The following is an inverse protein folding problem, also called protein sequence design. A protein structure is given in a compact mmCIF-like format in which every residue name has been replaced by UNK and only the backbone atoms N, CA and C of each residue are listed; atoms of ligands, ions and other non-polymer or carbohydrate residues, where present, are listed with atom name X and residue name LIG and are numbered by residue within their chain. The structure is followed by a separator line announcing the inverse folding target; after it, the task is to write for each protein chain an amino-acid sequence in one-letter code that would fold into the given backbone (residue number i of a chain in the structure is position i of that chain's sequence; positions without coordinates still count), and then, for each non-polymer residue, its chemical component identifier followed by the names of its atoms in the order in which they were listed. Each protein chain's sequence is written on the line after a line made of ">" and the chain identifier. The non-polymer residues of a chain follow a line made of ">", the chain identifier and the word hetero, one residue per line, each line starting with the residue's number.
data_IF_723470764950
#
_entry.id   IF_723470764950
#
_cell.length_a   1.000
_cell.length_b   1.000
_cell.length_c   1.000
_cell.angle_alpha   90.00
_cell.angle_beta   90.00
_cell.angle_gamma   90.00
#
_symmetry.space_group_name_H-M   'P 1'
#
loop_
_entity.id
_entity.type
_entity.pdbx_description
1 polymer ?
#
# COMPACT_ATOMS: atom_id res chain seq x y z
N UNK A 1 17.95 -4.59 0.92
CA UNK A 1 17.61 -2.64 0.45
C UNK A 1 18.86 -2.17 -0.13
N UNK A 2 17.97 -0.78 -0.75
CA UNK A 2 18.76 -0.03 -2.08
C UNK A 2 18.61 1.57 -1.12
N UNK A 3 19.79 1.98 -1.12
CA UNK A 3 19.53 3.47 -0.77
C UNK A 3 20.28 3.71 -1.82
N UNK A 4 19.80 5.03 -2.22
CA UNK A 4 20.59 5.95 -2.92
C UNK A 4 21.78 7.06 -2.83
N UNK A 5 22.95 6.85 -3.75
CA UNK A 5 23.33 7.95 -3.74
C UNK A 5 23.12 8.95 -3.86
N UNK A 6 23.45 9.61 -2.55
CA UNK A 6 23.02 11.37 -2.72
C UNK A 6 24.33 11.92 -1.75
N UNK A 7 24.74 13.40 -2.31
CA UNK A 7 25.55 14.43 -1.79
C UNK A 7 24.96 14.83 -0.77
N UNK A 8 23.46 15.08 -0.84
CA UNK A 8 22.44 15.93 0.05
C UNK A 8 22.63 15.22 1.67
N UNK A 9 23.47 16.19 2.60
CA UNK A 9 23.78 16.12 3.57
C UNK A 9 21.99 16.25 4.64
N UNK A 10 21.28 15.60 4.85
CA UNK A 10 20.05 15.86 5.75
C UNK A 10 18.64 14.99 5.00
N UNK A 11 17.91 14.46 5.62
CA UNK A 11 16.83 14.02 5.41
C UNK A 11 16.28 13.34 4.12
N UNK A 12 15.53 12.09 4.55
CA UNK A 12 15.82 10.67 3.47
C UNK A 12 14.34 10.26 4.08
N UNK A 13 13.41 10.12 2.86
CA UNK A 13 12.34 8.98 2.94
C UNK A 13 12.91 7.47 3.33
N UNK A 14 11.83 6.77 3.06
CA UNK A 14 12.17 5.15 3.43
C UNK A 14 10.53 4.64 2.24
N UNK A 15 10.88 4.17 1.76
CA UNK A 15 9.73 2.85 1.34
C UNK A 15 9.81 1.79 1.67
N UNK A 16 9.00 0.98 2.75
CA UNK A 16 9.01 -0.37 3.03
C UNK A 16 7.91 -1.25 2.23
N UNK A 17 8.50 -1.64 0.99
CA UNK A 17 7.60 -2.91 -0.32
C UNK A 17 7.50 -3.89 0.66
N UNK A 18 6.44 -4.30 0.52
CA UNK A 18 5.66 -5.99 0.98
C UNK A 18 5.87 -6.54 -0.22
N UNK A 19 6.15 -7.50 -0.23
CA UNK A 19 6.08 -8.68 -1.59
C UNK A 19 5.99 -8.36 -2.97
N UNK A 20 6.90 -8.66 -3.70
CA UNK A 20 7.16 -8.90 -4.81
C UNK A 20 8.63 -8.34 -5.89
N UNK A 21 8.93 -8.36 -6.98
CA UNK A 21 10.42 -8.24 -7.18
C UNK A 21 11.12 -7.19 -6.76
N UNK A 22 12.14 -7.19 -6.14
CA UNK A 22 12.81 -6.51 -5.20
C UNK A 22 13.11 -4.74 -5.98
N UNK A 23 13.40 -5.00 -7.68
CA UNK A 23 14.12 -4.49 -8.56
C UNK A 23 13.13 -3.11 -8.69
N UNK A 24 11.81 -3.80 -8.80
CA UNK A 24 10.53 -2.21 -8.63
C UNK A 24 10.48 -1.51 -7.75
N UNK A 25 10.27 -1.78 -6.58
CA UNK A 25 10.65 -0.35 -5.86
C UNK A 25 12.11 0.09 -5.83
N UNK A 26 12.88 -0.44 -5.88
CA UNK A 26 14.36 -0.04 -6.42
C UNK A 26 14.06 0.96 -7.58
N UNK A 27 13.64 0.85 -8.43
CA UNK A 27 13.42 1.54 -9.59
C UNK A 27 12.58 2.68 -9.28
N UNK A 28 12.03 2.15 -8.60
CA UNK A 28 10.57 3.45 -8.11
C UNK A 28 10.93 4.60 -7.21
N UNK A 29 11.51 4.19 -6.56
CA UNK A 29 12.39 5.33 -5.62
C UNK A 29 13.39 5.92 -6.36
N UNK A 30 13.94 5.61 -7.37
CA UNK A 30 15.34 5.93 -7.49
C UNK A 30 14.54 7.71 -8.66
N UNK A 31 14.12 8.28 -9.28
CA UNK A 31 13.51 9.21 -9.46
C UNK A 31 12.71 10.17 -8.88
N UNK A 32 12.92 9.72 -7.29
CA UNK A 32 11.87 10.58 -6.19
C UNK A 32 12.55 11.81 -5.42
N UNK A 33 11.99 13.11 -4.98
CA UNK A 33 12.73 14.12 -4.39
C UNK A 33 11.18 14.27 -2.89
N UNK A 34 12.55 14.16 -2.02
CA UNK A 34 13.81 13.81 -1.21
C UNK A 34 13.82 12.80 -1.81
N UNK A 35 15.12 12.08 -1.48
CA UNK A 35 15.99 10.96 -1.79
C UNK A 35 15.58 10.24 -0.83
N UNK A 36 15.04 8.61 -1.36
CA UNK A 36 14.05 7.59 -0.83
C UNK A 36 14.74 6.55 -0.80
N UNK A 37 14.69 5.87 0.15
CA UNK A 37 15.66 4.36 0.28
C UNK A 37 14.52 3.37 0.38
N UNK A 38 14.53 2.00 -0.51
CA UNK A 38 13.83 1.34 -1.17
C UNK A 38 14.29 0.13 0.09
N UNK A 39 13.19 -0.42 0.70
CA UNK A 39 13.61 -1.77 1.85
C UNK A 39 12.33 -2.58 1.02
N UNK A 40 12.89 -4.01 0.74
CA UNK A 40 12.07 -5.14 0.25
C UNK A 40 11.49 -6.04 0.87
N UNK A 41 10.71 -6.67 1.70
CA UNK A 41 10.66 -7.81 2.72
C UNK A 41 9.35 -8.88 1.71
N UNK A 42 9.98 -10.08 1.77
CA UNK A 42 9.12 -11.17 1.03
C UNK A 42 9.49 -12.32 2.09
N UNK A 43 8.27 -12.38 2.85
CA UNK A 43 8.05 -13.37 3.55
C UNK A 43 7.20 -15.14 3.11
N UNK A 44 7.40 -15.28 2.29
CA UNK A 44 6.55 -15.77 1.24
C UNK A 44 4.63 -15.43 0.50
N UNK A 45 4.28 -16.63 0.43
CA UNK A 45 2.65 -16.07 -0.36
C UNK A 45 1.47 -16.55 1.21
N UNK A 46 0.97 -15.66 0.29
CA UNK A 46 -0.72 -15.42 1.36
C UNK A 46 -0.30 -14.10 2.14
N UNK A 47 -1.38 -13.37 2.55
CA UNK A 47 -1.28 -12.16 3.45
C UNK A 47 -1.46 -12.56 4.76
N UNK A 48 -1.83 -13.70 5.07
CA UNK A 48 -1.59 -14.52 6.67
C UNK A 48 -0.06 -14.47 7.24
N UNK A 49 0.59 -14.59 6.47
CA UNK A 49 2.08 -14.69 6.87
C UNK A 49 2.57 -13.40 7.18
N UNK A 50 2.66 -12.07 6.28
CA UNK A 50 2.96 -10.99 6.91
C UNK A 50 2.05 -10.67 7.44
N UNK A 51 0.58 -10.71 7.65
CA UNK A 51 0.19 -10.23 8.82
C UNK A 51 0.10 -10.72 10.39
N UNK A 52 0.17 -12.12 10.59
CA UNK A 52 1.30 -12.45 12.11
C UNK A 52 2.85 -12.37 12.08
N UNK A 53 3.73 -12.03 11.15
CA UNK A 53 5.08 -11.55 11.18
C UNK A 53 4.75 -10.36 11.95
N UNK A 54 3.96 -9.42 11.83
CA UNK A 54 3.56 -7.87 11.71
C UNK A 54 2.70 -7.50 12.82
N UNK A 55 2.00 -8.27 13.44
CA UNK A 55 1.24 -8.70 14.99
C UNK A 55 1.46 -8.68 15.88
N UNK A 56 3.25 -8.65 15.93
CA UNK A 56 4.11 -8.33 16.99
C UNK A 56 4.77 -6.60 16.57
N UNK A 57 4.55 -6.21 17.36
CA UNK A 57 4.88 -4.64 16.93
C UNK A 57 6.71 -4.56 17.06
N UNK A 58 7.04 -5.42 17.55
CA UNK A 58 8.56 -5.17 18.01
C UNK A 58 9.21 -5.75 16.41
N UNK A 59 8.43 -6.65 15.57
CA UNK A 59 9.02 -6.84 14.68
C UNK A 59 9.46 -5.36 13.46
N UNK A 60 7.94 -4.52 13.09
CA UNK A 60 8.39 -3.65 12.62
C UNK A 60 9.46 -2.44 13.29
N UNK A 61 9.64 -2.17 14.70
CA UNK A 61 10.53 -1.57 15.44
C UNK A 61 11.91 -1.70 14.76
N UNK A 62 11.84 -3.11 14.88
CA UNK A 62 13.28 -3.49 14.69
C UNK A 62 13.37 -3.90 12.83
N UNK A 63 13.15 -3.58 11.75
CA UNK A 63 12.94 -3.18 10.42
C UNK A 63 13.31 -2.19 10.51
N UNK A 64 12.55 -1.04 11.31
CA UNK A 64 12.96 0.30 11.54
C UNK A 64 13.94 0.91 11.64
N UNK A 65 14.67 0.12 12.64
CA UNK A 65 15.63 0.38 12.90
C UNK A 65 17.20 0.17 12.32
N UNK A 66 17.00 -1.24 11.92
CA UNK A 66 18.04 -2.09 11.07
C UNK A 66 17.50 -1.00 9.64
N UNK A 67 16.97 -0.53 9.29
CA UNK A 67 16.89 0.67 8.07
C UNK A 67 18.01 1.78 8.42
N UNK A 68 17.77 2.41 9.77
CA UNK A 68 18.00 3.57 10.04
C UNK A 68 19.80 3.75 10.39
N UNK A 69 19.84 1.98 10.64
CA UNK A 69 21.33 2.09 11.24
C UNK A 69 22.32 1.76 9.43
N UNK A 70 21.78 0.94 8.74
CA UNK A 70 22.11 0.98 7.35
C UNK A 70 22.09 2.21 6.77
N UNK A 71 21.17 3.39 6.49
CA UNK A 71 21.19 4.43 6.24
C UNK A 71 22.36 5.38 6.83
N UNK A 72 22.71 5.23 8.24
CA UNK A 72 23.55 5.99 8.63
C UNK A 72 25.04 5.55 8.76
N UNK A 73 25.58 4.31 8.54
CA UNK A 73 26.86 3.88 7.42
C UNK A 73 27.15 4.39 6.05
N UNK A 74 25.56 4.24 5.37
CA UNK A 74 26.41 4.98 4.23
C UNK A 74 26.02 6.96 4.11
N UNK A 75 25.56 7.21 4.95
CA UNK A 75 25.26 8.89 5.10
C UNK A 75 25.36 8.47 6.08
N UNK A 76 26.07 9.24 6.97
CA UNK A 76 26.41 9.70 8.25
C UNK A 76 25.86 10.93 8.95
N UNK A 77 24.66 11.32 9.25
CA UNK A 77 23.70 12.34 9.63
C UNK A 77 22.66 12.51 9.12
N UNK A 78 21.92 11.87 8.20
CA UNK A 78 21.00 11.78 7.76
C UNK A 78 19.86 10.77 8.22
N UNK A 79 18.81 11.45 8.69
CA UNK A 79 17.93 11.42 9.29
C UNK A 79 16.72 10.59 8.32
N UNK A 80 15.60 10.04 8.54
CA UNK A 80 14.74 9.37 8.11
C UNK A 80 13.36 10.37 8.39
N UNK A 81 12.99 10.88 7.93
CA UNK A 81 11.68 12.11 8.05
C UNK A 81 10.36 11.39 7.54
N UNK A 82 10.61 10.73 6.52
CA UNK A 82 9.15 10.53 5.97
C UNK A 82 8.82 8.35 6.06
N UNK A 83 8.18 7.79 6.52
CA UNK A 83 7.85 6.41 6.35
C UNK A 83 6.93 6.09 5.56
N UNK A 84 7.01 5.60 4.46
CA UNK A 84 6.17 5.26 3.59
C UNK A 84 5.80 3.52 3.32
N UNK A 85 4.88 3.08 3.46
CA UNK A 85 4.74 1.65 3.58
C UNK A 85 4.11 0.85 2.36
N UNK A 86 4.52 0.44 1.47
CA UNK A 86 3.64 -0.32 0.40
C UNK A 86 3.64 -1.78 0.14
N UNK A 87 2.53 -1.80 -0.72
CA UNK A 87 1.92 -3.49 -0.56
C UNK A 87 1.13 -3.61 -1.84
N UNK A 88 2.00 -5.16 -2.23
CA UNK A 88 1.20 -5.64 -3.66
C UNK A 88 1.17 -6.83 -3.27
N UNK A 89 -0.09 -7.01 -3.88
CA UNK A 89 -0.60 -8.19 -3.22
C UNK A 89 -0.93 -9.14 -1.71
N UNK A 90 -0.23 -10.03 -1.89
CA UNK A 90 0.06 -10.88 -0.34
C UNK A 90 0.62 -9.55 0.62
N UNK A 91 1.03 -8.30 -0.20
CA UNK A 91 1.84 -7.05 1.52
C UNK A 91 0.77 -6.65 1.96
N UNK A 92 -0.11 -6.54 1.49
CA UNK A 92 -1.14 -5.71 2.28
C UNK A 92 -1.36 -5.99 3.65
N UNK A 93 -1.34 -7.41 3.94
CA UNK A 93 -1.51 -8.14 5.03
C UNK A 93 -0.27 -7.48 6.37
N UNK A 94 0.75 -7.36 6.04
CA UNK A 94 1.94 -6.52 6.81
C UNK A 94 1.23 -5.38 7.38
N UNK A 95 0.48 -4.52 6.32
CA UNK A 95 0.08 -2.93 6.14
C UNK A 95 -0.95 -2.79 6.92
N UNK A 96 -1.89 -3.97 7.18
CA UNK A 96 -2.68 -3.62 7.48
C UNK A 96 -2.70 -4.34 9.17
N UNK A 97 -1.68 -5.08 9.60
CA UNK A 97 -1.14 -5.40 10.66
C UNK A 97 -0.29 -4.52 11.51
N UNK A 98 0.80 -3.84 10.49
CA UNK A 98 1.22 -2.62 10.93
C UNK A 98 0.92 -1.24 11.60
N UNK A 99 -0.15 -1.04 10.91
CA UNK A 99 -1.21 -0.01 11.02
C UNK A 99 -2.74 -0.20 12.29
N UNK A 100 -2.48 -1.04 12.97
CA UNK A 100 -3.19 -1.78 14.20
C UNK A 100 -2.21 -1.36 15.43
N UNK A 101 -1.22 -1.04 15.30
CA UNK A 101 -0.59 -0.68 16.60
C UNK A 101 -0.54 1.17 16.23
N UNK A 102 -1.38 1.86 17.74
CA UNK A 102 -0.82 3.62 17.36
C UNK A 102 0.36 4.07 17.09
N UNK A 103 1.29 3.19 17.57
CA UNK A 103 2.64 3.94 17.22
C UNK A 103 3.06 4.00 16.21
N UNK A 104 3.31 2.67 15.11
CA UNK A 104 2.93 2.46 14.05
C UNK A 104 2.56 3.13 12.98
N UNK A 105 0.73 3.96 13.04
CA UNK A 105 0.19 4.05 12.38
C UNK A 105 0.36 5.74 13.02
N UNK A 106 1.08 6.30 13.24
CA UNK A 106 1.75 7.63 14.09
C UNK A 106 2.59 7.85 13.42
N UNK A 107 3.47 6.97 13.05
CA UNK A 107 4.77 6.86 12.56
C UNK A 107 5.11 6.77 10.93
N UNK A 108 3.87 5.76 10.42
CA UNK A 108 4.01 5.59 8.95
C UNK A 108 3.13 7.16 8.21
N UNK A 109 3.55 7.82 7.24
CA UNK A 109 3.20 8.69 6.72
C UNK A 109 2.21 8.60 5.61
N UNK A 110 2.26 7.72 4.64
CA UNK A 110 1.83 7.28 3.58
C UNK A 110 2.11 5.36 3.43
N UNK A 111 0.55 5.52 2.50
CA UNK A 111 0.40 3.90 2.41
C UNK A 111 0.01 3.96 0.88
N UNK A 112 0.66 2.76 0.09
CA UNK A 112 0.49 2.63 -1.67
C UNK A 112 -0.01 0.79 -1.23
N UNK A 113 -1.02 0.92 -1.87
CA UNK A 113 -1.75 -0.50 -1.68
C UNK A 113 -2.05 -0.34 -3.47
N UNK A 114 -1.50 -1.61 -3.66
CA UNK A 114 -1.20 -2.75 -5.46
C UNK A 114 -1.71 -3.42 -5.46
N UNK A 115 -2.91 -3.30 -5.85
CA UNK A 115 -4.42 -4.59 -6.21
C UNK A 115 -4.15 -5.34 -5.07
N UNK A 116 -3.63 -5.33 -3.96
CA UNK A 116 -3.61 -6.31 -3.09
C UNK A 116 -4.67 -6.41 -1.37
N UNK A 117 -5.70 -5.26 -1.62
CA UNK A 117 -6.80 -5.14 -0.41
C UNK A 117 -7.65 -6.23 -0.34
N UNK A 118 -7.45 -7.01 0.55
CA UNK A 118 -8.32 -8.62 0.42
C UNK A 118 -8.57 -8.12 1.85
N UNK A 119 -10.11 -9.15 2.23
CA UNK A 119 -10.18 -9.72 3.14
C UNK A 119 -11.09 -11.00 3.35
N UNK A 120 -11.57 -11.73 4.08
CA UNK A 120 -12.31 -13.37 4.07
C UNK A 120 -13.82 -12.64 4.04
N UNK A 121 -14.75 -13.66 3.65
CA UNK A 121 -16.26 -13.54 3.18
C UNK A 121 -16.64 -13.98 4.62
N UNK A 122 -17.88 -13.43 5.24
CA UNK A 122 -18.78 -14.04 6.46
C UNK A 122 -20.20 -15.13 5.73
N UNK A 123 -20.36 -15.94 5.53
CA UNK A 123 -20.06 -17.50 6.27
C UNK A 123 -18.32 -17.01 4.93
N UNK A 124 -17.53 -18.55 5.51
CA UNK A 124 -16.37 -18.35 4.88
C UNK A 124 -16.90 -18.75 3.03
N UNK A 125 -16.00 -18.09 2.13
CA UNK A 125 -16.24 -18.37 0.86
C UNK A 125 -17.67 -17.92 0.32
N UNK A 126 -18.61 -17.41 1.10
CA UNK A 126 -19.93 -16.83 0.79
C UNK A 126 -19.81 -15.76 -0.27
N UNK A 127 -19.24 -15.61 -1.34
CA UNK A 127 -19.48 -14.37 -1.75
C UNK A 127 -20.78 -12.89 -1.26
N UNK A 128 -20.45 -11.77 -1.66
CA UNK A 128 -21.56 -11.13 -1.46
C UNK A 128 -23.08 -11.26 -2.56
N UNK A 129 -22.79 -11.99 -3.63
CA UNK A 129 -23.85 -12.47 -4.37
C UNK A 129 -24.57 -13.33 -4.38
N UNK A 130 -23.96 -14.16 -3.19
CA UNK A 130 -25.22 -15.43 -2.45
C UNK A 130 -25.02 -15.08 -1.27
N UNK A 131 -25.58 -13.54 -0.63
CA UNK A 131 -26.04 -13.21 0.28
C UNK A 131 -24.91 -12.81 1.64
N UNK A 132 -23.50 -13.30 1.11
CA UNK A 132 -22.45 -13.27 2.75
C UNK A 132 -22.10 -11.70 2.83
N UNK A 133 -21.33 -11.61 3.72
CA UNK A 133 -20.49 -10.59 4.17
C UNK A 133 -19.19 -10.03 3.67
N UNK A 134 -18.70 -9.25 3.72
CA UNK A 134 -17.30 -9.45 4.07
C UNK A 134 -16.89 -9.28 5.68
N UNK A 135 -16.36 -9.71 5.74
CA UNK A 135 -14.91 -9.75 7.07
C UNK A 135 -14.37 -8.32 7.49
N UNK A 136 -15.07 -7.73 7.56
CA UNK A 136 -14.38 -6.34 8.13
C UNK A 136 -13.57 -6.10 9.32
N UNK A 137 -13.06 -6.67 10.06
CA UNK A 137 -12.16 -6.84 11.12
C UNK A 137 -10.66 -6.67 10.44
N UNK A 138 -10.22 -7.15 9.13
CA UNK A 138 -9.29 -6.87 8.48
C UNK A 138 -8.78 -5.46 8.04
N UNK A 139 -10.10 -5.00 7.85
CA UNK A 139 -10.29 -3.42 7.11
C UNK A 139 -10.15 -2.53 7.82
N UNK A 140 -10.42 -2.53 9.11
CA UNK A 140 -10.65 -1.46 10.37
C UNK A 140 -9.56 -0.64 10.16
N UNK A 141 -8.43 -0.92 10.44
CA UNK A 141 -6.94 -0.50 10.25
C UNK A 141 -6.85 0.56 8.85
N UNK A 142 -6.92 0.11 7.57
CA UNK A 142 -7.03 0.59 6.31
C UNK A 142 -7.82 1.84 6.15
N UNK A 143 -8.87 1.38 6.69
CA UNK A 143 -10.13 2.52 6.64
C UNK A 143 -9.63 3.53 7.25
N UNK A 144 -9.59 3.37 8.51
CA UNK A 144 -8.73 3.98 9.31
C UNK A 144 -7.74 5.44 9.23
N UNK A 145 -6.89 4.61 8.23
CA UNK A 145 -5.49 5.49 7.79
C UNK A 145 -6.31 6.08 6.69
N UNK A 146 -6.87 5.85 5.79
CA UNK A 146 -7.95 6.44 4.47
C UNK A 146 -8.58 7.23 5.34
N UNK A 147 -9.28 7.25 6.12
CA UNK A 147 -10.17 8.64 6.59
C UNK A 147 -9.29 9.40 7.26
N UNK A 148 -7.81 9.14 7.70
CA UNK A 148 -6.97 10.09 7.93
C UNK A 148 -6.57 10.92 6.93
N UNK A 149 -5.91 10.19 5.95
CA UNK A 149 -5.44 10.55 4.40
C UNK A 149 -6.89 11.24 4.25
N UNK A 150 -7.84 11.18 3.84
CA UNK A 150 -9.30 11.79 3.49
C UNK A 150 -8.90 13.40 3.70
N UNK A 151 -8.94 13.21 5.63
CA UNK A 151 -8.58 14.60 6.50
C UNK A 151 -7.17 15.44 6.03
N UNK A 152 -6.05 14.63 5.55
CA UNK A 152 -4.92 15.34 4.92
C UNK A 152 -3.46 14.98 5.93
N UNK A 153 -4.02 14.43 6.83
CA UNK A 153 -3.44 14.32 8.12
C UNK A 153 -2.43 12.87 7.15
N UNK A 154 -2.32 12.00 6.46
CA UNK A 154 -1.34 10.87 5.83
C UNK A 154 -1.85 10.75 4.14
N UNK A 155 -0.88 9.99 3.65
CA UNK A 155 -1.07 10.13 2.45
C UNK A 155 -1.64 8.70 2.01
N UNK A 156 -2.71 8.35 0.84
CA UNK A 156 -3.16 7.27 0.48
C UNK A 156 -2.97 6.83 -0.44
N UNK A 157 -2.48 6.26 -1.60
CA UNK A 157 -2.87 5.26 -2.58
C UNK A 157 -3.35 3.97 -2.47
N UNK A 158 -4.70 3.77 -3.66
CA UNK A 158 -5.09 2.14 -3.73
C UNK A 158 -5.13 2.23 -4.93
N UNK A 159 -4.63 1.45 -5.54
CA UNK A 159 -5.16 0.84 -7.12
C UNK A 159 -5.64 -0.69 -6.91
N UNK A 160 -6.74 -1.02 -7.75
CA UNK A 160 -7.45 -2.07 -7.98
C UNK A 160 -7.32 -2.57 -9.29
N UNK A 161 -7.58 -3.95 -9.64
CA UNK A 161 -8.18 -4.45 -10.97
C UNK A 161 -9.94 -5.03 -10.83
N UNK A 162 -10.08 -5.34 -11.66
CA UNK A 162 -11.60 -6.17 -11.41
C UNK A 162 -11.39 -7.44 -11.40
N UNK A 163 -10.51 -7.90 -10.68
CA UNK A 163 -10.02 -9.26 -10.28
C UNK A 163 -11.27 -9.98 -9.27
N UNK A 164 -11.90 -10.86 -10.01
CA UNK A 164 -12.82 -11.90 -8.69
C UNK A 164 -12.44 -13.04 -8.18
N UNK A 165 -11.36 -13.05 -7.04
CA UNK A 165 -10.65 -14.39 -6.70
C UNK A 165 -12.05 -15.80 -6.33
N UNK A 166 -13.33 -15.18 -5.93
CA UNK A 166 -14.06 -15.97 -5.66
C UNK A 166 -14.44 -16.85 -3.97
N UNK A 167 -12.69 -17.01 -3.64
CA UNK A 167 -13.02 -17.48 -2.49
C UNK A 167 -12.35 -16.76 -0.95
N UNK A 168 -12.42 -15.47 -1.51
CA UNK A 168 -12.14 -14.20 -0.52
C UNK A 168 -12.32 -13.20 -1.41
N UNK A 169 -12.41 -11.94 -0.74
CA UNK A 169 -13.46 -10.48 -1.44
C UNK A 169 -11.87 -10.00 -2.13
N UNK A 170 -12.56 -9.21 -3.32
CA UNK A 170 -12.11 -8.95 -4.19
C UNK A 170 -11.49 -7.67 -4.03
N UNK A 171 -10.62 -6.98 -4.27
CA UNK A 171 -9.76 -5.60 -4.12
C UNK A 171 -11.10 -4.75 -4.59
N UNK A 172 -11.57 -5.07 -5.53
CA UNK A 172 -12.49 -3.81 -5.94
C UNK A 172 -13.83 -3.57 -4.38
N UNK A 173 -14.34 -4.95 -4.19
CA UNK A 173 -15.14 -4.99 -2.80
C UNK A 173 -14.88 -4.53 -2.15
N UNK A 174 -13.61 -4.55 -1.57
CA UNK A 174 -12.99 -4.08 -0.07
C UNK A 174 -12.49 -2.57 -0.62
N UNK A 175 -12.42 -2.20 -1.50
CA UNK A 175 -12.20 -1.01 -1.80
C UNK A 175 -13.65 0.02 -1.74
N UNK A 176 -14.75 -0.91 -2.77
CA UNK A 176 -16.20 0.04 -1.91
C UNK A 176 -16.30 -0.22 -0.35
N UNK A 177 -16.16 -1.25 0.23
CA UNK A 177 -15.94 -1.08 1.87
C UNK A 177 -15.41 0.16 2.44
N UNK A 178 -14.13 0.64 1.72
CA UNK A 178 -13.58 1.81 2.23
C UNK A 178 -14.13 3.19 1.85
N UNK A 179 -14.83 2.88 0.23
CA UNK A 179 -15.56 4.18 -0.42
C UNK A 179 -16.75 4.86 0.72
N UNK A 180 -17.60 3.17 0.81
CA UNK A 180 -18.74 3.72 1.95
C UNK A 180 -18.21 4.12 3.29
N UNK A 181 -17.52 3.60 4.00
CA UNK A 181 -17.02 4.40 5.48
C UNK A 181 -16.69 5.98 5.19
N UNK A 182 -15.94 6.53 3.54
CA UNK A 182 -15.94 7.80 3.51
C UNK A 182 -16.80 8.40 2.85
N UNK A 183 -17.92 7.80 3.06
CA UNK A 183 -19.19 8.46 2.30
C UNK A 183 -18.91 9.10 0.65
N UNK A 184 -17.86 8.20 0.23
CA UNK A 184 -17.31 8.58 -1.19
C UNK A 184 -18.21 7.69 -2.42
N UNK A 185 -18.20 7.99 -3.45
CA UNK A 185 -18.58 7.45 -4.71
C UNK A 185 -17.67 7.52 -6.15
N UNK A 186 -17.98 6.21 -6.63
CA UNK A 186 -16.90 6.16 -7.70
C UNK A 186 -16.94 7.30 -8.62
N UNK A 187 -16.09 8.09 -9.36
CA UNK A 187 -16.36 9.23 -10.13
C UNK A 187 -15.96 7.58 -12.15
N UNK A 188 -17.05 7.27 -12.63
CA UNK A 188 -16.37 6.52 -13.98
C UNK A 188 -15.30 7.59 -14.89
N UNK A 189 -14.14 6.58 -15.12
CA UNK A 189 -13.83 7.31 -16.20
C UNK A 189 -13.13 6.40 -17.21
N UNK A 190 -12.65 6.97 -18.56
CA UNK A 190 -11.86 6.21 -19.25
C UNK A 190 -11.10 6.64 -19.87
N UNK A 191 -9.72 6.04 -19.20
CA UNK A 191 -8.37 7.10 -19.78
C UNK A 191 -7.59 5.59 -19.77
N UNK A 192 -6.31 6.33 -20.42
CA UNK A 192 -5.26 5.46 -19.74
C UNK A 192 -4.30 5.33 -18.74
N UNK A 193 -3.83 4.42 -18.15
CA UNK A 193 -3.24 4.89 -16.83
C UNK A 193 -1.80 4.47 -17.23
N UNK A 194 -1.21 4.01 -16.39
CA UNK A 194 0.33 3.25 -16.19
C UNK A 194 0.58 2.09 -16.89
N UNK A 195 1.87 1.71 -17.41
CA UNK A 195 1.41 0.33 -18.30
C UNK A 195 0.61 0.26 -19.20
N UNK A 196 0.19 1.22 -19.53
CA UNK A 196 -1.34 0.37 -20.59
C UNK A 196 -2.32 0.07 -19.81
N UNK A 197 -2.31 -0.04 -18.56
CA UNK A 197 -3.80 -0.47 -17.65
C UNK A 197 -4.73 1.09 -18.39
N UNK A 198 -6.09 -0.08 -18.13
CA UNK A 198 -7.42 0.86 -18.92
C UNK A 198 -8.41 1.39 -17.15
N UNK A 199 -7.75 2.78 -16.99
CA UNK A 199 -8.66 3.09 -15.75
C UNK A 199 -10.24 3.26 -15.93
N UNK A 200 -10.82 2.66 -15.19
CA UNK A 200 -12.19 2.77 -14.67
C UNK A 200 -13.14 3.51 -14.19
N UNK A 201 -12.52 4.25 -13.15
CA UNK A 201 -13.01 4.73 -12.16
C UNK A 201 -11.65 5.64 -10.57
N UNK A 202 -12.08 6.38 -10.67
CA UNK A 202 -11.51 7.28 -10.15
C UNK A 202 -12.02 7.87 -8.43
N UNK A 203 -11.48 7.93 -7.02
CA UNK A 203 -12.05 9.06 -6.32
C UNK A 203 -10.71 9.11 -5.48
N UNK A 204 -10.95 10.66 -5.23
CA UNK A 204 -9.66 12.00 -4.56
C UNK A 204 -10.74 12.49 -3.40
N UNK A 205 -10.29 12.24 -2.21
CA UNK A 205 -10.87 13.30 -1.43
C UNK A 205 -9.42 13.74 0.07
N UNK A 206 -9.05 14.61 0.02
CA UNK A 206 -7.86 15.32 0.76
C UNK A 206 -6.97 14.36 0.03
N UNK A 207 -5.85 13.77 0.68
CA UNK A 207 -4.57 12.98 0.27
C UNK A 207 -5.26 11.64 0.16
N UNK A 208 -6.00 11.18 -0.23
CA UNK A 208 -6.75 9.66 -0.19
C UNK A 208 -6.61 9.60 -1.54
N UNK A 209 -6.01 8.95 -2.46
CA UNK A 209 -6.90 8.57 -3.93
C UNK A 209 -6.90 7.15 -3.95
N UNK A 210 -7.90 6.73 -4.77
CA UNK A 210 -8.41 5.42 -5.25
C UNK A 210 -8.26 5.00 -6.56
N UNK A 211 -7.81 4.28 -7.37
CA UNK A 211 -7.82 3.88 -9.11
C UNK A 211 -8.63 2.80 -9.31
N UNK A 212 -9.24 2.73 -9.57
CA UNK A 212 -9.90 1.24 -10.30
C UNK A 212 -9.55 0.82 -11.63
N UNK A 213 -9.04 -0.75 -12.16
CA UNK A 213 -8.62 -0.69 -13.35
C UNK A 213 -9.62 -1.59 -13.85
N UNK A 214 -9.73 -1.89 -15.38
CA UNK A 214 -9.80 -2.70 -16.03
C UNK A 214 -8.91 -4.44 -15.85
N UNK A 215 -9.37 -5.72 -16.10
CA UNK A 215 -8.79 -6.59 -16.14
C UNK A 215 -9.27 -7.64 -14.47
N UNK A 216 -8.71 -8.98 -15.13
CA UNK A 216 -9.43 -9.58 -14.14
C UNK A 216 -8.63 -11.05 -14.55
N UNK A 217 -7.40 -10.99 -14.86
CA UNK A 217 -6.08 -11.82 -15.35
C UNK A 217 -4.88 -11.58 -13.89
N UNK A 218 -4.05 -12.86 -14.17
CA UNK A 218 -2.63 -13.18 -13.40
C UNK A 218 -1.46 -11.53 -14.09
N UNK A 219 -1.25 -11.11 -15.77
CA UNK A 219 -1.23 -10.27 -15.74
C UNK A 219 -1.64 -9.12 -15.41
N UNK A 220 -2.98 -8.43 -15.42
CA UNK A 220 -3.40 -7.39 -15.06
C UNK A 220 -2.88 -7.17 -13.48
N UNK A 221 -3.07 -7.93 -12.73
CA UNK A 221 -2.61 -8.08 -11.40
C UNK A 221 -1.47 -7.26 -11.06
N UNK A 222 -0.14 -8.27 -12.21
CA UNK A 222 1.38 -7.79 -11.90
C UNK A 222 1.39 -6.20 -12.73
N UNK A 223 0.25 -6.16 -13.15
CA UNK A 223 0.53 -4.63 -13.79
C UNK A 223 0.50 -3.60 -12.55
N UNK A 224 0.10 -3.94 -12.08
CA UNK A 224 -0.43 -3.13 -10.44
C UNK A 224 0.97 -2.56 -10.11
N UNK A 225 2.33 -3.79 -10.10
CA UNK A 225 3.34 -3.56 -9.46
C UNK A 225 4.22 -3.03 -10.00
N UNK A 226 4.23 -3.27 -11.57
CA UNK A 226 5.01 -2.81 -12.76
C UNK A 226 4.43 -1.31 -12.72
N UNK A 227 3.81 -0.50 -12.58
CA UNK A 227 3.04 0.37 -12.23
C UNK A 227 3.83 1.29 -11.17
N UNK A 228 4.02 0.51 -10.26
CA UNK A 228 4.76 1.49 -8.85
C UNK A 228 5.60 2.40 -8.60
N UNK A 229 6.71 2.91 -10.18
CA UNK A 229 7.59 4.12 -10.20
C UNK A 229 6.16 5.30 -10.55
N UNK A 230 4.80 4.94 -11.71
CA UNK A 230 4.35 6.11 -11.85
C UNK A 230 3.59 6.42 -10.59
N UNK A 231 2.98 5.31 -10.02
CA UNK A 231 2.37 5.20 -9.24
C UNK A 231 2.90 6.41 -7.53
N UNK A 232 4.17 5.79 -7.06
CA UNK A 232 4.31 6.14 -6.34
C UNK A 232 4.57 7.88 -6.63
N UNK A 233 4.50 8.15 -7.54
CA UNK A 233 5.04 10.15 -7.73
C UNK A 233 3.21 10.10 -7.73
N UNK A 234 2.45 9.91 -7.54
CA UNK A 234 1.02 10.08 -7.58
C UNK A 234 0.50 10.09 -6.25
N UNK A 235 1.48 9.60 -5.75
CA UNK A 235 0.69 8.97 -4.12
C UNK A 235 0.59 10.57 -3.64
N UNK A 236 -0.67 11.38 -2.80
CA UNK A 236 -0.31 12.55 -2.00
C UNK A 236 0.68 12.47 -0.94
N UNK A 237 1.05 13.19 -0.69
CA UNK A 237 2.07 13.19 0.62
C UNK A 237 1.38 13.65 2.09
N UNK A 238 1.36 12.89 3.09
CA UNK A 238 1.01 13.03 3.99
C UNK A 238 1.65 14.82 4.99
N UNK A 239 1.05 15.45 5.57
CA UNK A 239 1.87 16.31 6.24
C UNK A 239 2.58 15.64 7.85
#
# INVERSE_FOLDING_TARGET
>A
MWIPATREEGRLGVVVHFHGAAWLPQQAVAGLAPPTVAAVVNLGAGSGVYDRTYSDPAAFDALLRGIADAVADVHPGAAIERVMVAGFSAGHGAIRAILREPRHFARVDDVLLLDGMHTSYIPERTVLALGGALDSTKLVALTRFAEAAARGEKGMLVTHSEIFPGTFASTTETADHVLRALGRRRTPVLKWGPRGMQQLSEVAAGNFLLLGFAGNTAPDHIDHLHAMPELLKRLPAGR
#
